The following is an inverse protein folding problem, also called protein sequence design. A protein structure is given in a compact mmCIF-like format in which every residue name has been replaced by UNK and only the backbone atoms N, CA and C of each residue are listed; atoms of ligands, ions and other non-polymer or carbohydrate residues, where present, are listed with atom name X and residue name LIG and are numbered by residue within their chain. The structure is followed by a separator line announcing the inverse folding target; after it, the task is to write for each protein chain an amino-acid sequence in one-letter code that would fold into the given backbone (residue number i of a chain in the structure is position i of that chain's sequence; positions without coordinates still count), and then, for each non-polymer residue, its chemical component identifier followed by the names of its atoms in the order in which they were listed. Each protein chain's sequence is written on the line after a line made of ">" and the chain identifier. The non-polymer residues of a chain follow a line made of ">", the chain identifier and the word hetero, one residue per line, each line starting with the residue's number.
data_IF_113736939072
#
_entry.id   IF_113736939072
#
_cell.length_a   1.000
_cell.length_b   1.000
_cell.length_c   1.000
_cell.angle_alpha   90.00
_cell.angle_beta   90.00
_cell.angle_gamma   90.00
#
_symmetry.space_group_name_H-M   'P 1'
#
loop_
_entity.id
_entity.type
_entity.pdbx_description
1 polymer ?
#
# COMPACT_ATOMS: atom_id res chain seq x y z
N UNK A 1 -21.49 -1.82 -13.36
CA UNK A 1 -20.57 -1.01 -11.84
C UNK A 1 -19.28 -0.93 -12.79
N UNK A 2 -18.91 0.22 -12.79
CA UNK A 2 -17.46 0.32 -13.64
C UNK A 2 -16.36 -0.12 -12.78
N UNK A 3 -15.47 -0.98 -12.81
CA UNK A 3 -14.65 -1.21 -12.07
C UNK A 3 -13.37 -0.33 -11.82
N UNK A 4 -13.08 0.53 -11.58
CA UNK A 4 -12.27 1.38 -11.05
C UNK A 4 -11.02 1.09 -10.52
N UNK A 5 -9.15 1.10 -11.31
CA UNK A 5 -8.25 0.80 -10.43
C UNK A 5 -7.69 2.17 -9.55
N UNK A 6 -8.05 1.36 -8.06
CA UNK A 6 -7.88 2.94 -6.93
C UNK A 6 -6.10 2.86 -7.22
N UNK A 7 -5.65 3.93 -6.85
CA UNK A 7 -4.50 4.60 -6.43
C UNK A 7 -3.91 5.01 -5.03
N UNK A 8 -3.71 4.04 -4.34
CA UNK A 8 -3.62 4.66 -2.85
C UNK A 8 -2.09 5.07 -2.46
N UNK A 9 -1.84 6.23 -1.86
CA UNK A 9 -1.00 6.98 -1.69
C UNK A 9 -0.68 6.53 0.46
N UNK A 10 0.34 6.21 0.44
CA UNK A 10 0.22 5.61 2.36
C UNK A 10 1.73 6.52 2.80
N UNK A 11 1.10 6.95 4.07
CA UNK A 11 1.74 7.56 5.29
C UNK A 11 2.03 6.72 5.70
N UNK A 12 3.47 6.71 6.18
CA UNK A 12 4.05 5.56 6.82
C UNK A 12 4.04 4.40 6.60
N UNK A 13 4.84 3.41 6.98
CA UNK A 13 5.66 1.69 6.13
C UNK A 13 5.87 1.59 8.13
N UNK A 14 4.98 1.04 8.77
CA UNK A 14 5.33 0.19 9.90
C UNK A 14 4.54 -1.13 9.94
N UNK A 15 4.36 -1.96 10.68
CA UNK A 15 3.26 -2.79 10.81
C UNK A 15 2.63 -2.68 10.13
N UNK A 16 1.58 -1.76 10.41
CA UNK A 16 0.10 -2.09 9.57
C UNK A 16 0.65 -1.75 8.20
N UNK A 17 1.66 -0.92 7.88
CA UNK A 17 1.92 -0.34 6.40
C UNK A 17 2.12 -1.93 5.65
N UNK A 18 2.77 -2.23 6.17
CA UNK A 18 3.47 -4.07 5.64
C UNK A 18 2.16 -4.65 5.53
N UNK A 19 1.66 -4.45 6.46
CA UNK A 19 0.29 -5.90 6.72
C UNK A 19 -0.66 -5.72 5.34
N UNK A 20 -1.07 -4.03 5.33
CA UNK A 20 -1.82 -3.54 4.19
C UNK A 20 -1.40 -3.94 3.11
N UNK A 21 0.23 -3.43 2.44
CA UNK A 21 0.90 -3.77 1.36
C UNK A 21 1.04 -5.43 0.88
N UNK A 22 0.80 -6.45 1.89
CA UNK A 22 1.01 -7.57 1.84
C UNK A 22 -0.55 -8.28 1.50
N UNK A 23 -1.72 -8.01 2.00
CA UNK A 23 -3.42 -8.12 1.81
C UNK A 23 -3.94 -7.67 0.28
N UNK A 24 -3.46 -6.55 -0.15
CA UNK A 24 -3.36 -5.95 -1.45
C UNK A 24 -2.00 -6.58 -2.63
N UNK A 25 -1.50 -7.22 -2.22
CA UNK A 25 -0.46 -8.00 -3.26
C UNK A 25 -1.52 -9.00 -3.03
N UNK A 26 -1.79 -9.75 -2.50
CA UNK A 26 -2.93 -11.29 -2.10
C UNK A 26 -3.71 -11.38 -2.62
N UNK A 27 -4.47 -10.13 -2.93
CA UNK A 27 -5.98 -9.91 -2.99
C UNK A 27 -5.96 -9.51 -4.23
N UNK A 28 -5.88 -10.14 -5.49
CA UNK A 28 -5.72 -9.48 -6.76
C UNK A 28 -7.14 -9.02 -7.43
N UNK A 29 -8.66 -9.58 -6.69
CA UNK A 29 -9.93 -9.03 -7.03
C UNK A 29 -9.81 -7.81 -6.50
N UNK A 30 -9.12 -7.03 -5.18
CA UNK A 30 -8.93 -5.48 -5.03
C UNK A 30 -8.40 -4.81 -6.24
N UNK A 31 -9.05 -4.30 -6.97
CA UNK A 31 -8.40 -3.41 -8.55
C UNK A 31 -7.95 -1.73 -7.56
N UNK A 32 -6.60 -2.82 -6.55
CA UNK A 32 -6.13 -1.41 -5.64
C UNK A 32 -4.69 -1.48 -5.81
N UNK A 33 -3.97 -0.65 -5.74
CA UNK A 33 -2.22 -0.47 -5.67
C UNK A 33 -1.92 0.52 -5.17
N UNK A 34 -0.56 0.50 -4.49
CA UNK A 34 0.24 1.32 -3.35
C UNK A 34 1.13 2.21 -5.09
N UNK A 35 0.78 3.13 -4.86
CA UNK A 35 1.73 4.12 -5.80
C UNK A 35 2.83 4.98 -4.90
N UNK A 36 2.34 5.62 -3.73
CA UNK A 36 3.46 5.88 -3.36
C UNK A 36 3.65 5.76 -1.87
N UNK A 37 4.70 6.02 -1.32
CA UNK A 37 4.38 5.31 0.10
C UNK A 37 5.60 6.52 0.71
N UNK A 38 4.94 7.72 1.94
CA UNK A 38 5.99 8.97 2.36
C UNK A 38 6.20 8.23 3.68
N UNK A 39 7.69 8.21 4.04
CA UNK A 39 8.28 7.37 5.03
C UNK A 39 8.95 8.89 5.47
N UNK A 40 9.50 9.26 7.09
CA UNK A 40 10.05 10.09 7.84
C UNK A 40 11.55 9.65 7.24
N UNK A 41 11.97 8.49 7.35
CA UNK A 41 13.65 7.76 6.68
C UNK A 41 13.36 6.38 6.39
N UNK A 42 13.73 6.65 5.14
CA UNK A 42 14.51 5.00 4.35
C UNK A 42 14.72 4.14 4.86
N UNK A 43 15.55 4.83 5.46
CA UNK A 43 16.83 3.95 5.72
C UNK A 43 16.54 3.06 7.15
N UNK A 44 16.02 3.64 8.36
CA UNK A 44 15.27 3.34 9.41
C UNK A 44 14.98 1.92 9.09
N UNK A 45 15.41 0.49 9.54
CA UNK A 45 14.75 -0.43 9.55
C UNK A 45 13.54 -0.94 10.18
N UNK A 46 12.64 -1.70 9.29
CA UNK A 46 11.08 -1.82 9.65
C UNK A 46 10.93 -3.36 9.87
#
# INVERSE_FOLDING_TARGET
>A
MTRTNITIGLFGFGVVGQGLHAVLARTPGLRARIGRIAVKDRHKAR
#
